data_IF_449536146543
#
_entry.id   IF_449536146543
#
_cell.length_a   1.000
_cell.length_b   1.000
_cell.length_c   1.000
_cell.angle_alpha   90.00
_cell.angle_beta   90.00
_cell.angle_gamma   90.00
#
_symmetry.space_group_name_H-M   'P 1'
#
loop_
_entity.id
_entity.type
_entity.pdbx_description
1 polymer ?
#
# COMPACT_ATOMS: atom_id res chain seq x y z
N UNK A 1 -3.02 16.09 31.45
CA UNK A 1 -3.76 15.85 30.33
C UNK A 1 -4.81 17.18 29.92
N UNK A 2 -4.54 18.16 29.13
CA UNK A 2 -5.28 19.35 28.91
C UNK A 2 -6.47 19.15 28.21
N UNK A 3 -7.57 19.44 28.29
CA UNK A 3 -8.58 19.24 27.34
C UNK A 3 -8.46 20.44 26.49
N UNK A 4 -8.49 19.89 24.53
CA UNK A 4 -8.50 20.45 24.14
C UNK A 4 -9.88 20.60 23.42
N UNK A 5 -10.27 21.97 22.65
CA UNK A 5 -11.57 21.73 21.98
C UNK A 5 -11.46 20.86 20.28
N UNK A 6 -12.24 19.92 20.47
CA UNK A 6 -11.81 19.22 19.33
C UNK A 6 -12.61 19.93 18.36
N UNK A 7 -11.99 20.53 16.89
CA UNK A 7 -12.82 21.02 15.95
C UNK A 7 -12.95 20.61 15.12
N UNK A 8 -14.52 20.49 14.74
CA UNK A 8 -15.17 19.74 13.85
C UNK A 8 -14.58 20.46 12.37
N UNK A 9 -13.35 20.11 11.99
CA UNK A 9 -12.70 19.96 11.00
C UNK A 9 -12.50 18.48 9.91
N UNK A 10 -12.21 19.26 8.53
CA UNK A 10 -11.98 17.58 7.65
C UNK A 10 -10.11 17.33 7.95
N UNK A 11 -9.63 16.16 7.99
CA UNK A 11 -8.03 16.01 8.00
C UNK A 11 -7.50 17.36 7.05
N UNK A 12 -6.40 17.74 7.26
CA UNK A 12 -5.69 18.29 6.48
C UNK A 12 -4.47 17.79 6.02
N UNK A 13 -4.22 17.39 4.24
CA UNK A 13 -3.01 16.86 4.21
C UNK A 13 -2.44 18.18 3.09
N UNK A 14 -0.65 18.13 3.91
CA UNK A 14 0.06 19.40 3.60
C UNK A 14 1.06 18.48 2.77
N UNK A 15 1.48 19.48 1.61
CA UNK A 15 2.60 17.89 0.26
C UNK A 15 3.61 18.83 0.05
N UNK A 16 5.06 18.06 0.63
CA UNK A 16 6.20 18.77 0.66
C UNK A 16 7.34 18.36 -0.34
N UNK A 17 7.91 18.77 -1.09
CA UNK A 17 9.48 18.10 -1.71
C UNK A 17 10.44 18.52 -0.72
N UNK A 18 11.29 16.75 -0.01
CA UNK A 18 12.37 17.37 0.79
C UNK A 18 13.96 15.93 -0.27
N UNK A 19 14.76 16.80 -0.52
CA UNK A 19 15.66 16.25 -1.15
C UNK A 19 15.27 15.40 -1.98
N UNK A 20 14.45 15.96 -3.09
CA UNK A 20 13.61 14.92 -4.43
C UNK A 20 12.58 14.14 -3.88
N UNK A 21 12.68 13.91 -2.24
CA UNK A 21 11.60 13.04 -2.10
C UNK A 21 10.37 13.88 -1.77
N UNK A 22 8.69 13.24 -1.86
CA UNK A 22 7.52 13.29 -1.64
C UNK A 22 7.44 13.26 -0.21
N UNK A 23 6.91 14.41 0.84
CA UNK A 23 6.52 14.37 2.32
C UNK A 23 5.16 14.60 2.49
N UNK A 24 4.32 14.24 2.59
CA UNK A 24 3.25 14.17 2.98
C UNK A 24 2.97 14.09 4.60
N UNK A 25 2.24 15.55 5.17
CA UNK A 25 1.75 15.51 6.60
C UNK A 25 0.80 15.72 6.60
N UNK A 26 -0.48 14.39 6.66
CA UNK A 26 -1.77 14.53 7.47
C UNK A 26 -2.19 14.90 8.50
N UNK A 27 -2.72 15.76 9.04
CA UNK A 27 -3.16 16.45 10.39
C UNK A 27 -4.78 16.22 10.53
N UNK A 28 -4.94 15.18 11.33
CA UNK A 28 -6.30 14.70 11.84
C UNK A 28 -7.22 15.95 12.47
N UNK A 29 -8.01 16.24 12.64
CA UNK A 29 -8.80 16.92 12.96
C UNK A 29 -8.24 17.14 14.87
N UNK A 30 -8.07 15.77 15.63
CA UNK A 30 -7.69 16.01 16.42
C UNK A 30 -6.23 16.46 16.88
N UNK A 31 -5.75 17.27 16.08
CA UNK A 31 -4.32 17.44 15.73
C UNK A 31 -3.58 16.79 15.63
N UNK A 32 -3.51 15.19 15.62
CA UNK A 32 -2.49 14.28 15.46
C UNK A 32 -2.17 14.35 13.86
N UNK A 33 -0.74 13.95 14.08
CA UNK A 33 -0.12 14.12 12.35
C UNK A 33 0.30 12.45 12.03
N UNK A 34 0.07 12.52 10.95
CA UNK A 34 0.70 11.15 10.16
C UNK A 34 2.02 11.81 9.16
N UNK A 35 2.74 11.67 9.41
CA UNK A 35 3.91 11.92 8.28
C UNK A 35 4.13 10.54 6.91
N UNK A 36 4.34 10.88 6.21
CA UNK A 36 4.31 10.01 5.14
C UNK A 36 5.52 10.35 4.09
N UNK A 37 6.43 9.44 4.24
CA UNK A 37 7.68 10.35 2.93
C UNK A 37 7.80 8.88 2.27
N UNK A 38 7.37 9.18 0.87
CA UNK A 38 7.74 8.50 -0.24
C UNK A 38 6.84 7.51 -0.58
N UNK A 39 5.72 7.60 0.34
CA UNK A 39 4.63 5.76 0.35
C UNK A 39 5.40 5.17 0.76
N UNK A 40 6.86 4.95 1.00
CA UNK A 40 7.28 3.47 1.92
C UNK A 40 7.22 3.85 3.63
N UNK A 41 8.18 4.95 3.84
CA UNK A 41 7.68 5.50 5.65
C UNK A 41 7.05 5.96 5.81
N UNK A 42 5.99 5.75 7.08
CA UNK A 42 5.35 6.27 8.09
C UNK A 42 5.75 6.26 9.31
N UNK A 43 5.35 7.52 10.27
CA UNK A 43 5.35 7.94 11.54
C UNK A 43 4.22 8.78 11.68
N UNK A 44 3.55 8.40 13.40
CA UNK A 44 2.39 8.69 13.87
C UNK A 44 3.16 9.97 14.70
N UNK A 45 2.59 11.09 14.63
CA UNK A 45 3.34 12.41 14.87
C UNK A 45 1.72 12.69 16.37
N UNK A 46 1.97 13.29 17.56
CA UNK A 46 1.68 13.62 18.74
C UNK A 46 1.33 15.21 18.16
N UNK A 47 0.52 16.04 18.94
CA UNK A 47 -0.21 17.87 18.28
C UNK A 47 0.88 17.70 18.14
N UNK A 48 1.65 18.32 19.63
CA UNK A 48 2.96 18.62 19.36
C UNK A 48 4.14 18.64 18.25
N UNK A 49 4.61 17.32 17.79
CA UNK A 49 5.34 16.96 16.93
C UNK A 49 4.55 17.38 15.73
N UNK A 50 3.42 17.28 15.70
CA UNK A 50 2.56 17.68 13.99
C UNK A 50 2.71 18.96 13.91
N UNK A 51 2.93 19.80 15.09
CA UNK A 51 3.05 21.41 14.67
C UNK A 51 4.32 21.82 14.37
N UNK A 52 5.28 21.12 15.23
CA UNK A 52 6.47 21.38 14.69
C UNK A 52 7.37 20.74 13.56
N UNK A 53 6.87 19.64 12.76
CA UNK A 53 6.64 18.88 11.54
C UNK A 53 6.31 19.88 10.45
N UNK A 54 5.35 20.66 10.42
CA UNK A 54 4.16 21.15 9.69
C UNK A 54 5.38 22.83 10.03
N UNK A 55 5.90 22.90 10.95
CA UNK A 55 6.45 24.66 10.57
C UNK A 55 8.11 24.34 9.88
N UNK A 56 8.38 22.87 10.52
CA UNK A 56 9.99 22.79 9.69
C UNK A 56 9.55 22.63 8.19
N UNK A 57 8.84 21.74 7.90
CA UNK A 57 8.76 21.55 6.57
C UNK A 57 7.93 22.67 5.77
N UNK A 58 7.62 23.63 6.29
CA UNK A 58 7.50 24.82 5.81
C UNK A 58 8.12 25.77 5.28
N UNK A 59 9.26 25.43 6.23
CA UNK A 59 10.81 26.62 6.21
C UNK A 59 10.25 27.94 7.68
N UNK A 60 9.54 27.41 8.27
CA UNK A 60 9.09 28.56 9.13
C UNK A 60 10.27 29.05 9.94
N UNK A 61 10.87 29.82 10.61
CA UNK A 61 11.79 29.98 11.25
C UNK A 61 11.61 29.34 12.67
N UNK A 62 12.66 28.71 13.15
CA UNK A 62 11.98 27.98 14.67
C UNK A 62 11.35 28.95 15.86
N UNK A 63 11.93 29.89 15.86
CA UNK A 63 11.03 31.22 17.13
C UNK A 63 9.59 31.02 16.44
N UNK A 64 9.12 31.10 15.43
CA UNK A 64 7.69 31.13 14.65
C UNK A 64 6.98 29.95 15.13
N UNK A 65 8.19 29.21 15.31
CA UNK A 65 7.30 27.59 15.44
C UNK A 65 7.33 27.25 17.12
N UNK A 66 7.90 27.48 17.93
CA UNK A 66 8.59 27.88 18.84
C UNK A 66 6.92 28.61 20.10
N UNK A 67 6.71 29.68 19.07
CA UNK A 67 5.64 30.46 19.76
C UNK A 67 4.61 30.58 19.36
N UNK A 68 4.40 29.66 18.43
CA UNK A 68 2.87 28.60 18.10
C UNK A 68 2.58 27.92 18.79
N UNK A 69 3.57 26.78 19.35
CA UNK A 69 3.40 25.81 20.55
C UNK A 69 3.00 26.60 21.61
N UNK A 70 3.56 27.35 22.01
CA UNK A 70 3.46 27.91 23.42
C UNK A 70 1.79 28.58 23.38
N UNK A 71 1.58 29.37 22.47
CA UNK A 71 0.24 29.52 22.37
C UNK A 71 -0.60 28.45 22.39
N UNK A 72 -0.20 27.43 21.34
CA UNK A 72 -1.59 26.07 21.16
C UNK A 72 -1.31 25.15 22.78
N UNK A 73 -0.52 24.80 23.39
CA UNK A 73 -0.11 24.13 24.78
C UNK A 73 -0.05 24.47 25.75
N UNK A 74 -1.53 24.82 26.28
CA UNK A 74 -1.29 25.07 28.20
C UNK A 74 -0.32 24.70 28.69
N UNK A 75 0.46 25.75 29.18
CA UNK A 75 1.39 25.15 30.49
C UNK A 75 2.81 24.40 29.85
N UNK A 76 2.50 24.47 28.75
CA UNK A 76 4.58 23.96 27.62
C UNK A 76 4.87 25.73 27.82
N UNK A 77 6.31 26.05 28.51
CA UNK A 77 7.14 26.77 28.74
C UNK A 77 7.84 27.28 27.43
N UNK A 78 8.27 28.57 27.02
CA UNK A 78 9.21 29.01 26.25
C UNK A 78 10.53 27.90 26.04
N UNK A 79 11.47 27.84 26.88
CA UNK A 79 12.68 27.40 27.09
C UNK A 79 12.30 25.34 27.04
N UNK A 80 10.95 25.16 27.32
CA UNK A 80 10.69 23.38 27.17
C UNK A 80 10.44 23.42 25.39
N UNK A 81 9.60 24.71 24.99
CA UNK A 81 9.40 24.49 23.65
C UNK A 81 10.59 24.37 22.34
N UNK A 82 11.67 25.05 22.66
CA UNK A 82 12.64 25.42 22.03
C UNK A 82 13.27 24.03 22.13
N UNK A 83 13.43 23.29 23.37
CA UNK A 83 14.00 22.28 23.38
C UNK A 83 13.22 20.82 22.72
N UNK A 84 11.99 21.03 22.68
CA UNK A 84 11.75 19.69 22.41
C UNK A 84 11.46 19.76 20.74
N UNK A 85 11.23 21.62 20.38
CA UNK A 85 11.32 21.82 18.26
C UNK A 85 13.07 21.38 18.29
N UNK A 86 13.72 21.73 18.54
CA UNK A 86 15.52 21.31 18.10
C UNK A 86 15.77 19.62 18.71
N UNK A 87 15.18 19.05 19.17
CA UNK A 87 15.30 17.43 19.14
C UNK A 87 13.97 16.86 18.54
N UNK A 88 13.16 17.58 18.04
CA UNK A 88 11.73 16.86 17.57
C UNK A 88 12.62 17.05 16.01
N UNK A 89 13.20 18.55 15.66
CA UNK A 89 13.61 18.56 13.89
C UNK A 89 14.46 17.66 14.04
N UNK A 90 15.94 17.23 14.91
CA UNK A 90 17.14 16.71 14.68
C UNK A 90 16.70 15.25 14.44
N UNK A 91 15.73 14.50 14.95
CA UNK A 91 14.98 13.20 14.69
C UNK A 91 14.40 12.74 13.72
N UNK A 92 13.53 14.26 12.90
CA UNK A 92 12.70 14.86 11.78
C UNK A 92 14.02 14.52 11.03
N UNK A 93 15.04 15.30 10.55
CA UNK A 93 15.58 15.11 9.38
C UNK A 93 16.25 13.94 9.57
N UNK A 94 16.74 13.07 10.79
CA UNK A 94 17.09 11.27 10.45
C UNK A 94 16.33 10.89 9.79
N UNK A 95 15.35 10.92 10.50
CA UNK A 95 14.30 10.54 10.02
C UNK A 95 13.70 10.45 8.19
N UNK A 96 13.66 11.71 7.79
CA UNK A 96 13.82 11.95 6.51
C UNK A 96 14.59 11.63 5.41
N UNK A 97 15.79 11.52 6.20
CA UNK A 97 17.19 11.63 5.51
C UNK A 97 17.54 9.81 5.63
N UNK A 98 17.22 9.18 6.36
CA UNK A 98 17.86 7.28 6.45
C UNK A 98 16.39 6.69 5.52
N UNK A 99 17.69 5.83 5.23
CA UNK A 99 17.55 4.45 4.08
C UNK A 99 17.12 3.89 5.09
N UNK A 100 17.81 3.48 6.27
CA UNK A 100 17.37 2.08 6.95
C UNK A 100 17.75 2.40 8.28
N UNK A 101 17.36 3.65 8.94
CA UNK A 101 17.71 3.84 10.42
C UNK A 101 15.81 3.05 11.29
N UNK A 102 16.41 2.54 12.44
CA UNK A 102 15.14 2.19 12.97
C UNK A 102 14.53 3.33 13.78
N UNK A 103 13.08 4.16 13.50
CA UNK A 103 12.62 4.78 14.07
C UNK A 103 12.48 4.83 15.48
N UNK A 104 12.24 3.66 15.44
CA UNK A 104 11.76 3.41 17.20
C UNK A 104 13.50 3.40 18.40
N UNK A 105 13.78 2.11 17.61
CA UNK A 105 15.44 2.22 18.54
C UNK A 105 16.32 3.84 18.50
N UNK A 106 16.55 4.24 17.16
CA UNK A 106 17.80 5.13 17.10
C UNK A 106 17.11 6.46 16.99
N UNK A 107 15.93 6.72 16.94
CA UNK A 107 15.23 8.52 16.61
C UNK A 107 14.26 8.46 17.54
N UNK A 108 13.59 7.08 18.82
CA UNK A 108 12.98 7.44 19.84
C UNK A 108 11.80 7.78 19.79
N UNK A 109 10.87 7.41 18.48
CA UNK A 109 9.56 7.52 18.18
C UNK A 109 8.72 6.51 19.04
N UNK A 110 7.77 6.88 19.48
CA UNK A 110 6.54 5.50 20.46
C UNK A 110 5.96 4.89 18.92
N UNK A 111 6.76 3.43 19.60
CA UNK A 111 5.75 2.61 18.53
C UNK A 111 4.41 2.92 18.92
N UNK A 112 3.39 3.18 17.72
CA UNK A 112 1.96 3.10 17.86
C UNK A 112 1.93 1.55 17.03
N UNK A 113 0.72 0.65 18.02
CA UNK A 113 0.18 -0.76 17.49
C UNK A 113 -0.25 -0.28 15.92
N UNK A 114 -0.38 -1.01 14.90
CA UNK A 114 -1.07 -0.66 13.63
C UNK A 114 -2.42 -0.89 13.92
N UNK A 115 -3.16 0.00 13.42
CA UNK A 115 -4.56 0.29 13.36
C UNK A 115 -5.13 0.81 14.97
N UNK A 116 -4.01 1.21 15.48
CA UNK A 116 -4.60 1.86 17.29
C UNK A 116 -5.04 3.12 17.46
N UNK A 117 -4.71 3.92 16.66
CA UNK A 117 -5.11 5.10 15.87
C UNK A 117 -6.18 5.38 14.81
N UNK A 118 -7.38 5.78 15.20
CA UNK A 118 -8.58 6.29 14.07
C UNK A 118 -8.39 7.11 13.24
N UNK A 119 -8.16 7.18 11.75
CA UNK A 119 -7.85 8.18 10.66
C UNK A 119 -9.53 8.48 10.49
N UNK A 120 -9.19 9.56 9.50
CA UNK A 120 -10.59 9.59 9.39
C UNK A 120 -10.52 9.48 7.33
N UNK A 121 -9.88 8.70 6.78
CA UNK A 121 -9.75 8.45 5.63
C UNK A 121 -8.58 7.52 5.77
N UNK A 122 -8.48 6.38 4.69
CA UNK A 122 -6.98 5.30 4.40
C UNK A 122 -5.55 6.21 4.23
N UNK A 123 -4.81 5.22 4.24
CA UNK A 123 -3.84 6.45 3.61
C UNK A 123 -2.76 6.18 1.71
N UNK A 124 -3.96 4.88 1.47
CA UNK A 124 -3.97 4.35 0.06
C UNK A 124 -5.36 4.65 -0.51
N UNK A 125 -5.31 4.86 -1.79
CA UNK A 125 -6.66 4.67 -2.71
C UNK A 125 -5.83 3.63 -3.58
N UNK A 126 -6.69 2.53 -3.97
CA UNK A 126 -6.75 1.80 -5.28
C UNK A 126 -7.61 2.25 -6.23
N UNK A 127 -6.92 2.58 -7.23
CA UNK A 127 -8.05 3.27 -8.42
C UNK A 127 -7.84 1.74 -9.57
N UNK A 128 -9.04 1.14 -9.23
CA UNK A 128 -9.13 -0.04 -10.76
C UNK A 128 -9.81 1.10 -11.79
N UNK A 129 -9.30 1.41 -12.47
CA UNK A 129 -9.33 2.72 -13.88
C UNK A 129 -10.25 1.65 -14.89
N UNK A 130 -10.05 0.42 -15.13
CA UNK A 130 -10.74 -0.52 -15.99
C UNK A 130 -10.86 -1.83 -16.16
N UNK A 131 -11.51 -2.97 -15.69
CA UNK A 131 -11.31 -4.52 -15.73
C UNK A 131 -11.62 -4.96 -17.15
N UNK A 132 -10.70 -3.87 -18.13
CA UNK A 132 -10.51 -4.56 -19.20
C UNK A 132 -8.95 -5.31 -19.32
N UNK A 133 -8.55 -6.80 -19.31
CA UNK A 133 -7.28 -6.69 -19.47
C UNK A 133 -6.95 -8.03 -20.63
N UNK A 134 -5.45 -7.53 -21.40
CA UNK A 134 -4.83 -8.11 -21.76
C UNK A 134 -4.46 -9.89 -21.86
N UNK A 135 -4.42 -9.80 -20.13
CA UNK A 135 -4.18 -11.40 -19.53
C UNK A 135 -5.73 -12.22 -19.53
N UNK A 136 -5.22 -12.93 -19.04
CA UNK A 136 -6.35 -13.67 -18.62
C UNK A 136 -6.17 -15.09 -17.70
N UNK A 137 -5.21 -14.09 -16.77
CA UNK A 137 -4.70 -15.14 -15.22
C UNK A 137 -5.60 -16.28 -14.52
N UNK A 138 -5.36 -17.20 -14.45
CA UNK A 138 -5.92 -18.62 -13.97
C UNK A 138 -5.96 -18.25 -12.64
N UNK A 139 -5.49 -17.20 -11.59
CA UNK A 139 -6.20 -16.93 -10.47
C UNK A 139 -6.74 -15.13 -9.95
N UNK A 140 -7.12 -14.54 -11.29
CA UNK A 140 -7.36 -13.53 -11.24
C UNK A 140 -8.46 -13.23 -10.34
N UNK A 141 -8.31 -12.48 -9.04
CA UNK A 141 -9.41 -11.98 -8.24
C UNK A 141 -10.58 -10.58 -9.19
N UNK A 142 -9.60 -9.81 -9.89
CA UNK A 142 -10.35 -9.18 -10.38
C UNK A 142 -11.84 -9.14 -11.32
N UNK A 143 -11.13 -10.75 -11.79
CA UNK A 143 -12.62 -11.67 -12.40
C UNK A 143 -12.52 -10.96 -13.80
N UNK A 144 -12.01 -12.07 -14.97
CA UNK A 144 -13.19 -11.75 -16.48
C UNK A 144 -13.20 -10.66 -16.94
N UNK A 145 -13.50 -10.50 -18.44
CA UNK A 145 -13.88 -9.46 -19.37
C UNK A 145 -15.56 -9.23 -19.33
N UNK A 146 -16.39 -10.35 -18.35
CA UNK A 146 -17.24 -10.60 -17.86
C UNK A 146 -17.76 -9.83 -16.71
N UNK A 147 -16.92 -8.94 -16.27
CA UNK A 147 -16.79 -8.02 -15.17
C UNK A 147 -16.95 -6.68 -15.02
N UNK A 148 -17.49 -6.48 -16.38
CA UNK A 148 -17.40 -4.89 -17.70
C UNK A 148 -18.72 -4.25 -16.47
N UNK A 149 -17.81 -3.14 -15.98
CA UNK A 149 -18.17 -2.38 -15.03
C UNK A 149 -18.24 -0.70 -16.24
N UNK A 150 -19.42 -0.01 -16.33
CA UNK A 150 -19.45 1.20 -17.14
C UNK A 150 -18.35 1.78 -16.42
N UNK A 151 -17.53 2.30 -17.16
CA UNK A 151 -15.81 2.79 -16.91
C UNK A 151 -16.45 4.57 -16.80
N UNK A 152 -15.76 4.83 -15.58
CA UNK A 152 -15.73 6.48 -15.41
C UNK A 152 -15.15 7.57 -16.52
N UNK A 153 -15.48 8.60 -16.92
CA UNK A 153 -14.61 9.54 -18.22
C UNK A 153 -13.87 9.55 -17.44
N UNK A 154 -12.39 10.34 -18.43
CA UNK A 154 -11.22 11.17 -18.07
C UNK A 154 -11.52 12.29 -17.27
N UNK A 155 -12.59 13.12 -17.41
CA UNK A 155 -12.77 14.27 -15.79
C UNK A 155 -13.64 13.60 -14.92
N UNK A 156 -14.00 12.57 -14.47
CA UNK A 156 -14.51 12.09 -13.76
C UNK A 156 -13.83 11.07 -12.55
N UNK A 157 -12.94 10.58 -13.27
CA UNK A 157 -11.07 10.12 -12.93
C UNK A 157 -10.51 11.42 -12.71
N UNK A 158 -10.12 12.54 -13.12
CA UNK A 158 -9.65 13.39 -12.58
C UNK A 158 -10.44 14.23 -11.33
N UNK A 159 -11.70 14.15 -10.89
CA UNK A 159 -12.66 14.44 -9.95
C UNK A 159 -12.86 13.28 -9.24
N UNK A 160 -12.31 11.87 -9.16
CA UNK A 160 -11.96 11.31 -8.30
C UNK A 160 -10.27 11.29 -7.93
N UNK A 161 -9.87 11.66 -8.48
CA UNK A 161 -8.43 12.08 -7.45
C UNK A 161 -8.19 13.70 -6.87
N UNK A 162 -9.05 14.45 -7.58
CA UNK A 162 -8.92 15.63 -6.72
C UNK A 162 -10.39 15.71 -5.00
N UNK A 163 -10.97 14.69 -5.26
CA UNK A 163 -11.43 13.65 -4.09
C UNK A 163 -10.98 13.41 -2.81
N UNK A 164 -10.23 12.66 -3.49
CA UNK A 164 -8.87 12.02 -2.80
C UNK A 164 -7.91 12.40 -2.27
N UNK A 165 -7.50 13.93 -2.89
CA UNK A 165 -6.74 14.31 -2.35
C UNK A 165 -7.14 15.54 -1.08
N UNK A 166 -8.21 16.16 -1.47
CA UNK A 166 -9.47 16.86 -0.63
C UNK A 166 -9.45 15.66 0.32
N UNK A 167 -10.04 14.60 0.34
CA UNK A 167 -10.07 13.63 1.74
C UNK A 167 -8.65 13.37 2.37
N UNK A 168 -7.51 14.26 1.91
CA UNK A 168 -6.28 14.11 2.74
C UNK A 168 -5.57 12.53 2.54
N UNK A 169 -5.78 11.97 1.88
CA UNK A 169 -5.16 10.52 1.52
C UNK A 169 -3.80 10.85 0.13
N UNK A 170 -2.61 10.94 0.82
CA UNK A 170 -1.51 10.99 0.10
C UNK A 170 -1.44 9.84 -0.99
N UNK A 171 -1.52 8.54 -0.96
CA UNK A 171 -0.89 7.83 -1.87
C UNK A 171 -2.35 7.23 -3.09
N UNK A 172 -2.42 7.42 -4.34
CA UNK A 172 -3.05 6.45 -5.01
C UNK A 172 -1.94 5.47 -5.63
N UNK A 173 -2.84 4.29 -6.17
CA UNK A 173 -2.34 2.87 -6.97
C UNK A 173 -2.97 3.21 -8.19
N UNK A 174 -2.54 3.27 -9.50
CA UNK A 174 -3.63 3.02 -10.88
C UNK A 174 -3.54 1.17 -10.83
N UNK A 175 -4.63 0.98 -11.11
CA UNK A 175 -4.32 -0.67 -10.96
C UNK A 175 -6.22 -0.77 -11.74
N UNK A 176 -6.41 -2.17 -11.30
CA UNK A 176 -7.70 -2.48 -11.82
C UNK A 176 -8.11 -4.12 -12.81
N UNK A 177 -8.41 -4.34 -13.66
CA UNK A 177 -7.86 -5.15 -14.83
C UNK A 177 -6.39 -4.56 -15.45
N UNK A 178 -6.15 -4.14 -16.44
CA UNK A 178 -4.60 -3.48 -17.12
C UNK A 178 -5.36 -1.79 -16.90
N UNK A 179 -4.47 -0.93 -16.12
CA UNK A 179 -4.24 0.40 -15.84
C UNK A 179 -3.70 0.45 -17.76
N UNK A 180 -2.77 0.23 -17.91
CA UNK A 180 -2.47 0.46 -19.45
C UNK A 180 -3.16 0.16 -20.63
N UNK A 181 -4.27 -0.08 -20.39
CA UNK A 181 -5.17 -0.37 -21.79
C UNK A 181 -5.99 1.28 -22.15
N UNK A 182 -5.76 1.82 -20.81
CA UNK A 182 -6.47 3.77 -21.06
C UNK A 182 -5.50 4.59 -21.95
N UNK A 183 -6.35 4.99 -22.88
CA UNK A 183 -5.18 5.95 -23.37
C UNK A 183 -5.34 7.38 -23.09
N UNK A 184 -5.76 7.30 -21.55
CA UNK A 184 -6.03 8.83 -20.82
C UNK A 184 -5.05 8.46 -19.48
N UNK A 185 -4.00 7.63 -19.43
CA UNK A 185 -3.41 7.12 -18.15
C UNK A 185 -2.31 7.94 -18.23
N UNK A 186 -1.94 8.35 -19.10
CA UNK A 186 -0.20 9.44 -18.59
C UNK A 186 -1.09 10.73 -18.30
N UNK A 187 -2.55 11.33 -18.94
CA UNK A 187 -2.83 11.92 -18.35
C UNK A 187 -3.61 12.09 -16.60
N UNK A 188 -3.89 11.09 -16.23
CA UNK A 188 -4.45 10.97 -14.93
C UNK A 188 -2.79 10.88 -14.33
N UNK A 189 -1.83 10.12 -14.30
CA UNK A 189 -0.74 10.27 -13.73
C UNK A 189 -0.62 11.94 -13.63
N UNK A 190 -0.45 12.54 -14.51
CA UNK A 190 -0.29 14.05 -14.88
C UNK A 190 -1.18 15.11 -13.74
N UNK A 191 -2.65 14.82 -13.49
CA UNK A 191 -3.26 15.34 -12.57
C UNK A 191 -3.28 14.53 -11.02
N UNK A 192 -2.30 13.17 -10.59
CA UNK A 192 -2.15 13.14 -9.70
C UNK A 192 -0.66 13.64 -8.87
N UNK A 193 0.19 14.00 -9.58
CA UNK A 193 1.19 14.64 -9.80
C UNK A 193 0.63 16.40 -9.47
N UNK A 194 0.22 16.77 -10.24
CA UNK A 194 -0.25 18.23 -10.02
C UNK A 194 -1.01 18.50 -8.32
N UNK A 195 -1.38 17.12 -8.11
CA UNK A 195 -2.26 17.19 -6.81
C UNK A 195 -1.55 16.91 -5.84
N UNK A 196 -0.46 16.59 -5.97
CA UNK A 196 0.46 16.17 -4.65
C UNK A 196 0.25 14.91 -4.75
N UNK A 197 -0.41 13.77 -5.10
CA UNK A 197 -0.46 12.41 -4.70
C UNK A 197 0.97 12.04 -5.46
N UNK A 198 1.29 10.70 -4.51
CA UNK A 198 2.19 9.41 -4.95
C UNK A 198 1.59 8.80 -5.57
N UNK A 199 1.85 8.67 -6.94
CA UNK A 199 1.03 7.68 -8.15
C UNK A 199 2.00 6.94 -8.28
N UNK A 200 1.19 5.33 -7.62
CA UNK A 200 2.10 4.44 -8.38
C UNK A 200 1.36 3.46 -9.15
N UNK A 201 1.70 2.50 -10.12
CA UNK A 201 0.77 1.70 -11.47
C UNK A 201 1.35 0.26 -11.04
N UNK A 202 0.71 -0.37 -10.82
CA UNK A 202 0.53 -2.06 -10.99
C UNK A 202 0.00 -2.40 -12.08
N UNK A 203 0.63 -3.57 -13.29
CA UNK A 203 0.43 -3.53 -13.89
C UNK A 203 1.14 -4.77 -14.74
N UNK A 204 0.37 -5.55 -15.70
CA UNK A 204 1.21 -6.69 -16.20
C UNK A 204 2.39 -6.65 -16.99
N UNK A 205 2.94 -5.16 -17.24
CA UNK A 205 3.63 -4.84 -17.91
C UNK A 205 3.95 -4.16 -19.50
N UNK A 206 2.84 -5.36 -19.70
CA UNK A 206 2.81 -5.72 -21.31
C UNK A 206 3.10 -4.51 -22.38
N UNK A 207 1.59 -4.21 -21.81
CA UNK A 207 2.09 -2.39 -22.89
C UNK A 207 3.78 -1.34 -22.93
N UNK A 208 4.27 -1.42 -21.44
CA UNK A 208 5.74 -0.61 -21.10
C UNK A 208 6.61 -1.38 -22.28
N UNK A 209 5.80 -2.68 -23.15
CA UNK A 209 7.15 -2.88 -24.51
C UNK A 209 7.27 -2.02 -24.79
N UNK A 210 5.98 -1.08 -25.00
CA UNK A 210 6.18 0.15 -25.80
C UNK A 210 6.82 1.53 -25.39
N UNK A 211 7.90 1.79 -25.67
CA UNK A 211 9.03 2.74 -24.64
C UNK A 211 8.32 3.99 -24.80
N UNK A 212 7.42 4.38 -26.01
CA UNK A 212 6.77 5.91 -26.05
C UNK A 212 6.18 5.99 -24.52
N UNK A 213 5.44 4.94 -24.11
CA UNK A 213 4.20 4.88 -22.85
C UNK A 213 5.04 4.79 -21.65
N UNK A 214 6.50 3.90 -21.39
CA UNK A 214 6.98 4.19 -20.48
C UNK A 214 7.54 5.39 -19.77
N UNK A 215 8.24 6.25 -21.23
CA UNK A 215 8.46 7.41 -21.06
C UNK A 215 7.06 8.81 -20.87
N UNK A 216 6.03 8.66 -21.39
CA UNK A 216 5.67 9.37 -21.07
C UNK A 216 4.60 8.82 -19.45
N UNK A 217 5.01 8.05 -19.04
CA UNK A 217 4.52 7.77 -17.58
C UNK A 217 5.57 8.23 -16.97
N UNK A 218 6.69 8.32 -17.06
CA UNK A 218 7.81 8.93 -16.37
C UNK A 218 7.63 10.38 -16.33
N UNK A 219 7.62 10.58 -17.13
CA UNK A 219 7.55 12.19 -17.74
C UNK A 219 6.47 12.77 -16.84
N UNK A 220 5.37 12.30 -17.11
CA UNK A 220 4.22 12.91 -16.12
C UNK A 220 4.14 12.80 -14.48
N UNK A 221 5.10 11.83 -14.15
CA UNK A 221 5.61 12.03 -12.72
C UNK A 221 5.11 10.74 -12.05
N UNK A 222 4.98 9.47 -12.33
CA UNK A 222 4.80 8.34 -11.59
C UNK A 222 5.80 8.14 -10.80
N UNK A 223 5.42 7.40 -9.64
CA UNK A 223 6.97 7.54 -8.67
C UNK A 223 7.04 5.84 -8.47
N UNK A 224 6.29 5.32 -8.71
CA UNK A 224 7.03 3.56 -8.49
C UNK A 224 6.07 2.85 -9.46
N UNK A 225 6.37 1.61 -9.89
CA UNK A 225 5.39 0.34 -10.58
C UNK A 225 6.05 -0.90 -10.14
N UNK A 226 5.25 -1.18 -9.95
CA UNK A 226 4.49 -2.70 -9.68
C UNK A 226 4.17 -3.42 -10.44
N UNK A 227 5.14 -4.43 -11.28
CA UNK A 227 5.09 -5.17 -12.55
C UNK A 227 5.03 -6.37 -11.98
N UNK A 228 3.86 -7.34 -12.68
CA UNK A 228 3.52 -8.78 -12.09
C UNK A 228 3.95 -9.48 -13.00
N UNK A 229 5.45 -10.58 -12.62
CA UNK A 229 6.23 -11.45 -13.38
C UNK A 229 6.10 -12.61 -12.37
N UNK A 230 5.01 -13.59 -13.06
CA UNK A 230 4.80 -14.97 -12.62
C UNK A 230 6.08 -15.82 -12.26
N UNK A 231 6.77 -15.52 -13.21
CA UNK A 231 8.02 -16.68 -13.35
C UNK A 231 9.21 -16.27 -14.50
N UNK A 232 9.99 -16.42 -13.81
CA UNK A 232 11.68 -16.33 -14.83
C UNK A 232 11.41 -17.30 -16.26
N UNK A 233 10.71 -17.87 -16.28
CA UNK A 233 10.74 -19.05 -17.02
C UNK A 233 9.10 -18.85 -17.74
N UNK A 234 9.14 -18.62 -19.30
CA UNK A 234 8.13 -18.28 -20.57
C UNK A 234 7.39 -18.93 -20.52
N UNK A 235 7.29 -20.08 -20.33
CA UNK A 235 6.21 -21.77 -20.30
C UNK A 235 5.02 -21.57 -18.88
N UNK A 236 6.04 -21.08 -18.02
CA UNK A 236 5.53 -21.10 -16.65
C UNK A 236 4.62 -20.08 -16.75
N UNK A 237 5.21 -18.91 -17.10
CA UNK A 237 4.67 -16.94 -16.77
C UNK A 237 3.12 -17.22 -17.76
N UNK A 238 3.38 -17.62 -18.74
CA UNK A 238 2.04 -17.92 -19.60
C UNK A 238 0.81 -19.39 -19.42
N UNK A 239 1.50 -20.08 -18.94
CA UNK A 239 0.44 -21.29 -18.16
C UNK A 239 -0.34 -20.28 -17.29
N UNK A 240 0.48 -19.14 -16.57
CA UNK A 240 -0.95 -18.38 -15.56
C UNK A 240 -1.48 -17.35 -16.02
N UNK A 241 -0.69 -16.94 -17.09
CA UNK A 241 -1.48 -15.66 -17.91
C UNK A 241 -2.64 -16.65 -18.76
N UNK A 242 -2.27 -17.28 -19.71
CA UNK A 242 -3.01 -17.45 -20.26
C UNK A 242 -3.21 -17.03 -21.55
N UNK A 243 -1.70 -16.14 -22.07
CA UNK A 243 -1.41 -15.24 -22.88
C UNK A 243 -0.32 -15.44 -23.56
N UNK A 244 -0.06 -16.19 -24.90
CA UNK A 244 1.36 -16.53 -25.44
C UNK A 244 1.73 -15.14 -25.65
N UNK A 245 3.51 -15.22 -25.87
CA UNK A 245 4.12 -14.17 -25.73
C UNK A 245 3.96 -13.24 -25.28
N UNK A 246 2.86 -13.23 -23.12
CA UNK A 246 2.64 -12.40 -22.72
C UNK A 246 4.00 -12.04 -21.69
N UNK A 247 5.34 -13.45 -21.63
CA UNK A 247 6.53 -12.84 -20.84
C UNK A 247 7.42 -12.29 -21.47
N UNK A 248 7.42 -12.07 -23.09
CA UNK A 248 8.00 -11.58 -23.50
C UNK A 248 7.87 -10.09 -23.21
N UNK A 249 7.25 -9.72 -23.78
CA UNK A 249 5.99 -8.13 -23.54
C UNK A 249 6.65 -7.82 -22.28
N UNK A 250 6.09 -8.60 -20.87
CA UNK A 250 6.24 -8.41 -19.84
C UNK A 250 7.76 -8.24 -19.64
N UNK A 251 8.71 -8.54 -19.61
CA UNK A 251 9.95 -8.53 -19.67
C UNK A 251 10.73 -7.27 -20.15
N UNK A 252 10.31 -7.02 -21.71
CA UNK A 252 10.69 -5.78 -22.36
C UNK A 252 10.14 -4.84 -21.92
N UNK A 253 9.26 -4.59 -21.18
CA UNK A 253 8.09 -3.90 -20.22
C UNK A 253 9.17 -3.45 -19.09
N UNK A 254 9.55 -4.11 -18.52
CA UNK A 254 10.19 -4.38 -17.28
C UNK A 254 11.70 -3.48 -17.66
N UNK A 255 12.71 -3.98 -18.53
CA UNK A 255 13.26 -3.48 -18.82
C UNK A 255 13.31 -2.15 -19.80
N UNK A 256 12.46 -1.55 -20.02
CA UNK A 256 11.67 -0.37 -21.04
C UNK A 256 11.76 1.02 -19.60
N UNK A 257 10.92 0.24 -18.44
CA UNK A 257 11.07 1.35 -17.42
C UNK A 257 12.12 1.89 -16.40
N UNK A 258 12.77 0.20 -16.14
CA UNK A 258 13.82 0.29 -15.08
C UNK A 258 14.96 1.22 -16.01
N UNK A 259 14.64 1.07 -17.37
CA UNK A 259 16.53 1.67 -17.76
C UNK A 259 16.08 3.62 -17.67
N UNK A 260 14.36 4.00 -17.25
CA UNK A 260 14.11 5.37 -16.82
C UNK A 260 14.55 5.71 -15.03
N UNK A 261 15.09 5.12 -14.75
CA UNK A 261 15.37 5.42 -13.49
C UNK A 261 13.99 4.87 -12.40
N UNK A 262 13.12 5.05 -12.58
CA UNK A 262 11.90 5.02 -11.64
C UNK A 262 12.23 4.09 -10.74
N UNK A 263 12.07 3.59 -9.43
CA UNK A 263 11.57 2.66 -8.58
C UNK A 263 10.90 1.09 -8.96
N UNK A 264 11.33 0.59 -9.71
CA UNK A 264 10.69 -0.74 -10.33
C UNK A 264 10.49 -2.16 -8.97
N UNK A 265 9.07 -2.40 -8.62
CA UNK A 265 8.96 -4.00 -8.05
C UNK A 265 8.62 -4.92 -9.26
N UNK A 266 9.09 -5.85 -9.03
CA UNK A 266 8.42 -7.41 -9.52
C UNK A 266 7.96 -7.84 -8.67
N UNK A 267 6.88 -8.12 -8.62
CA UNK A 267 5.85 -9.39 -7.86
C UNK A 267 5.34 -10.26 -8.70
N UNK A 268 5.89 -11.47 -7.92
CA UNK A 268 4.68 -12.86 -8.22
C UNK A 268 3.35 -13.27 -7.32
N UNK A 269 2.77 -14.06 -7.79
CA UNK A 269 1.64 -14.82 -7.11
C UNK A 269 2.09 -15.95 -7.05
N UNK A 270 2.02 -16.37 -5.84
CA UNK A 270 2.86 -18.14 -5.25
C UNK A 270 1.92 -18.94 -5.57
N UNK A 271 2.70 -19.73 -6.35
CA UNK A 271 1.71 -20.93 -6.64
C UNK A 271 2.45 -22.19 -7.10
N UNK A 272 1.98 -23.53 -6.83
CA UNK A 272 2.69 -24.47 -7.02
C UNK A 272 2.92 -24.74 -8.44
N UNK A 273 3.08 -23.90 -9.42
CA UNK A 273 3.39 -23.88 -10.70
C UNK A 273 5.20 -23.13 -10.69
N UNK A 274 5.26 -22.15 -9.69
CA UNK A 274 6.37 -21.62 -9.81
C UNK A 274 7.43 -21.40 -8.29
N UNK A 275 6.57 -21.95 -7.12
CA UNK A 275 7.25 -22.27 -6.26
C UNK A 275 8.84 -22.58 -5.90
N UNK A 276 8.81 -23.33 -6.86
CA UNK A 276 9.84 -24.25 -6.86
C UNK A 276 10.96 -23.58 -7.74
N UNK A 277 10.97 -22.89 -8.14
CA UNK A 277 12.04 -21.87 -8.89
C UNK A 277 12.20 -20.57 -8.47
N UNK A 278 11.81 -20.01 -7.69
CA UNK A 278 11.55 -18.37 -7.09
C UNK A 278 12.66 -17.67 -7.42
N UNK A 279 14.22 -18.24 -6.86
CA UNK A 279 15.73 -17.71 -7.07
C UNK A 279 15.83 -16.75 -8.33
N UNK A 280 15.41 -17.84 -9.35
CA UNK A 280 15.43 -17.89 -10.46
C UNK A 280 14.52 -16.23 -11.31
N UNK A 281 13.07 -16.52 -10.37
CA UNK A 281 12.50 -15.24 -10.59
C UNK A 281 13.68 -13.65 -9.78
N UNK A 282 14.30 -13.79 -8.94
CA UNK A 282 15.00 -12.81 -8.20
C UNK A 282 15.53 -12.47 -8.94
N UNK A 283 16.66 -13.61 -10.11
CA UNK A 283 17.89 -13.40 -10.66
C UNK A 283 17.16 -12.61 -11.77
N UNK A 284 16.43 -12.51 -12.43
CA UNK A 284 15.87 -12.28 -13.69
C UNK A 284 15.57 -10.87 -13.63
N UNK A 285 14.95 -10.53 -11.75
CA UNK A 285 14.71 -9.16 -11.44
C UNK A 285 15.85 -8.41 -11.83
N UNK A 286 16.77 -8.83 -11.17
CA UNK A 286 18.28 -7.77 -10.83
C UNK A 286 18.40 -7.94 -12.60
N UNK A 287 18.60 -8.84 -13.28
CA UNK A 287 19.19 -8.58 -14.72
C UNK A 287 18.42 -7.34 -15.18
N UNK A 288 17.12 -7.31 -14.84
CA UNK A 288 16.34 -6.50 -15.70
C UNK A 288 16.19 -4.88 -15.18
N UNK A 289 17.15 -4.93 -13.69
CA UNK A 289 17.49 -3.41 -13.21
C UNK A 289 16.27 -3.07 -12.52
N UNK A 290 15.21 -4.35 -12.15
CA UNK A 290 14.06 -3.67 -10.49
C UNK A 290 15.06 -3.98 -9.59
N UNK A 291 14.60 -2.82 -8.51
CA UNK A 291 15.06 -2.66 -7.18
C UNK A 291 14.52 -3.22 -6.07
N UNK A 292 13.47 -3.81 -6.41
CA UNK A 292 12.80 -5.07 -5.58
C UNK A 292 11.78 -6.04 -6.04
N UNK A 293 12.09 -7.07 -5.47
CA UNK A 293 11.32 -8.25 -5.79
C UNK A 293 9.94 -8.67 -4.55
N UNK A 294 9.13 -8.82 -4.87
CA UNK A 294 7.84 -9.43 -3.72
C UNK A 294 6.86 -10.74 -4.47
N UNK A 295 6.14 -11.00 -3.10
CA UNK A 295 5.63 -11.97 -3.51
C UNK A 295 4.20 -11.56 -2.78
N UNK A 296 3.09 -12.76 -3.55
CA UNK A 296 2.02 -12.44 -2.98
C UNK A 296 1.65 -13.84 -2.63
N UNK A 297 0.45 -14.44 -1.92
CA UNK A 297 0.15 -15.51 -1.88
C UNK A 297 -1.77 -14.83 -2.66
N UNK A 298 -2.00 -16.22 -3.24
CA UNK A 298 -3.20 -16.50 -3.36
C UNK A 298 -4.43 -15.81 -2.93
N UNK A 299 -5.20 -14.92 -3.42
CA UNK A 299 -6.91 -14.27 -3.53
C UNK A 299 -7.87 -15.06 -3.26
N UNK A 300 -8.36 -15.19 -2.29
CA UNK A 300 -10.00 -16.16 -2.34
C UNK A 300 -11.08 -14.99 -2.78
N UNK A 301 -10.85 -14.76 -4.15
CA UNK A 301 -11.75 -13.82 -4.66
C UNK A 301 -11.50 -13.95 -5.98
N UNK A 302 -12.78 -14.02 -6.95
CA UNK A 302 -12.98 -14.12 -8.63
C UNK A 302 -12.55 -15.66 -8.60
N UNK A 303 -11.35 -15.67 -10.09
CA UNK A 303 -10.98 -16.76 -10.03
C UNK A 303 -10.23 -17.45 -8.93
N UNK A 304 -9.88 -16.69 -8.31
CA UNK A 304 -9.29 -17.37 -7.44
C UNK A 304 -9.39 -19.19 -6.65
N UNK A 305 -10.82 -18.44 -6.19
CA UNK A 305 -11.58 -19.51 -5.58
C UNK A 305 -11.89 -20.76 -6.42
N UNK A 306 -11.51 -20.64 -7.65
CA UNK A 306 -12.04 -22.15 -8.58
C UNK A 306 -10.55 -22.88 -8.62
N UNK A 307 -9.62 -21.68 -8.35
CA UNK A 307 -8.40 -22.70 -8.64
C UNK A 307 -7.30 -23.12 -7.56
N UNK A 308 -8.22 -22.65 -6.10
CA UNK A 308 -7.08 -23.14 -4.84
C UNK A 308 -6.71 -24.36 -4.78
N UNK A 309 -7.52 -25.03 -4.92
CA UNK A 309 -6.76 -26.52 -5.07
C UNK A 309 -5.77 -27.32 -5.58
N UNK A 310 -5.30 -26.86 -6.94
CA UNK A 310 -4.72 -26.95 -7.70
C UNK A 310 -3.24 -26.14 -7.92
N UNK A 311 -3.79 -25.14 -7.32
CA UNK A 311 -3.03 -23.79 -7.60
C UNK A 311 -2.48 -22.96 -6.69
N UNK A 312 -2.94 -22.83 -5.36
CA UNK A 312 -2.04 -22.79 -3.92
C UNK A 312 -1.27 -23.44 -3.32
N UNK A 313 0.15 -23.05 -2.93
CA UNK A 313 0.58 -24.21 -2.79
C UNK A 313 0.91 -23.77 -1.00
N UNK A 314 1.30 -25.29 -0.11
CA UNK A 314 1.00 -25.35 1.03
C UNK A 314 1.79 -23.77 1.84
N UNK A 315 1.59 -24.44 3.28
CA UNK A 315 1.71 -23.02 3.96
C UNK A 315 3.80 -23.29 4.08
N UNK A 316 4.00 -24.72 3.79
CA UNK A 316 5.11 -25.24 4.02
C UNK A 316 6.03 -24.80 2.81
N UNK A 317 5.70 -24.77 1.97
CA UNK A 317 6.45 -24.45 0.22
C UNK A 317 6.57 -22.92 0.05
N UNK A 318 5.25 -22.06 0.61
CA UNK A 318 5.28 -20.79 0.70
C UNK A 318 6.43 -20.22 2.06
N UNK A 319 6.35 -20.97 2.63
CA UNK A 319 7.30 -20.35 3.29
C UNK A 319 8.92 -20.82 2.90
N UNK A 320 9.47 -21.79 2.62
CA UNK A 320 10.63 -21.91 1.68
C UNK A 320 10.70 -21.00 0.81
N UNK A 321 9.64 -21.33 -0.13
CA UNK A 321 9.87 -19.70 -1.07
C UNK A 321 9.95 -18.60 -0.43
N UNK A 322 9.33 -18.20 0.12
CA UNK A 322 9.84 -16.73 0.66
C UNK A 322 11.21 -16.64 1.46
N UNK A 323 11.61 -17.74 2.13
CA UNK A 323 13.03 -17.97 2.71
C UNK A 323 14.21 -17.48 1.62
N UNK A 324 13.82 -18.54 0.74
CA UNK A 324 14.97 -18.26 -0.64
C UNK A 324 14.55 -17.12 -1.26
N UNK A 325 13.57 -16.54 -1.92
CA UNK A 325 13.45 -15.05 -2.72
C UNK A 325 14.04 -13.90 -1.46
N UNK A 326 13.93 -13.71 0.00
CA UNK A 326 14.23 -13.41 0.67
C UNK A 326 16.16 -13.49 0.40
N UNK A 327 16.88 -14.93 0.84
CA UNK A 327 18.40 -14.92 0.46
C UNK A 327 18.74 -14.13 -0.69
N UNK A 328 17.93 -14.88 -1.92
CA UNK A 328 18.39 -14.30 -3.09
C UNK A 328 18.47 -12.91 -3.31
N UNK A 329 17.29 -12.46 -2.62
CA UNK A 329 17.60 -10.77 -2.88
C UNK A 329 18.49 -10.08 -2.40
N UNK A 330 18.80 -10.63 -1.00
CA UNK A 330 19.72 -10.41 -0.07
C UNK A 330 21.18 -10.04 -0.67
N UNK A 331 21.28 -11.41 -1.22
CA UNK A 331 22.92 -11.55 -2.17
C UNK A 331 23.02 -10.39 -3.40
N UNK A 332 22.07 -9.96 -3.16
CA UNK A 332 21.73 -9.09 -4.92
C UNK A 332 21.47 -7.74 -4.27
N UNK A 333 21.81 -7.27 -3.06
CA UNK A 333 21.38 -5.92 -2.65
C UNK A 333 19.90 -5.03 -3.06
N UNK A 334 19.01 -5.93 -2.91
CA UNK A 334 17.50 -6.28 -3.89
C UNK A 334 16.30 -6.35 -2.36
N UNK A 335 15.68 -5.43 -2.23
CA UNK A 335 14.51 -5.37 -1.31
C UNK A 335 13.61 -6.44 -1.74
N UNK A 336 13.68 -7.11 -0.85
CA UNK A 336 12.42 -8.55 -0.82
C UNK A 336 11.45 -8.14 0.07
N UNK A 337 9.57 -7.87 -0.51
CA UNK A 337 8.58 -7.48 -0.09
C UNK A 337 7.49 -8.88 -0.08
N UNK A 338 6.86 -9.29 1.37
CA UNK A 338 6.19 -10.04 1.06
C UNK A 338 4.80 -9.41 1.51
N UNK A 339 3.58 -9.48 0.90
CA UNK A 339 2.54 -8.67 0.80
C UNK A 339 1.20 -9.53 1.05
N UNK A 340 1.32 -10.54 1.27
CA UNK A 340 0.55 -11.58 1.32
C UNK A 340 -0.17 -11.47 3.20
N UNK A 341 -1.68 -11.13 3.21
CA UNK A 341 -1.90 -11.24 4.62
C UNK A 341 -2.05 -12.83 5.20
N UNK A 342 -1.09 -13.19 6.42
CA UNK A 342 -1.40 -14.42 6.26
C UNK A 342 -2.10 -14.22 7.89
N UNK A 343 -2.52 -16.02 8.57
CA UNK A 343 -2.91 -16.26 9.65
C UNK A 343 -1.81 -16.99 10.33
N UNK A 344 -1.46 -16.40 11.28
CA UNK A 344 -0.22 -16.43 11.94
C UNK A 344 -0.28 -17.88 12.76
N UNK A 345 -0.97 -18.20 13.27
CA UNK A 345 -1.21 -19.72 13.33
C UNK A 345 -0.75 -20.34 12.13
N UNK A 346 -0.96 -20.28 10.74
CA UNK A 346 -0.32 -21.29 10.00
C UNK A 346 1.03 -20.59 9.59
N UNK A 347 0.65 -19.50 9.08
CA UNK A 347 2.30 -18.69 8.51
C UNK A 347 2.38 -17.59 9.63
N UNK A 348 3.67 -17.41 10.42
CA UNK A 348 4.00 -16.06 10.99
C UNK A 348 5.08 -15.50 10.73
N UNK A 349 4.71 -14.64 9.70
CA UNK A 349 5.71 -13.52 9.40
C UNK A 349 7.28 -12.84 10.10
N UNK A 350 6.78 -12.78 11.24
CA UNK A 350 7.06 -12.28 12.51
C UNK A 350 8.83 -13.12 12.60
N UNK A 351 8.35 -14.53 12.85
CA UNK A 351 9.24 -15.33 12.83
C UNK A 351 10.68 -15.24 11.88
N UNK A 352 10.09 -15.08 10.87
CA UNK A 352 11.07 -15.06 9.60
C UNK A 352 11.78 -13.56 9.21
N UNK A 353 11.73 -12.88 9.96
CA UNK A 353 11.52 -11.27 9.64
C UNK A 353 11.08 -10.68 8.32
N UNK A 354 9.52 -11.08 8.16
CA UNK A 354 8.75 -10.52 6.98
C UNK A 354 8.43 -9.13 7.29
N UNK A 355 7.76 -8.62 8.23
CA UNK A 355 7.68 -8.02 9.14
C UNK A 355 5.64 -8.26 9.29
N UNK A 356 5.07 -7.06 9.92
CA UNK A 356 3.75 -7.63 10.34
C UNK A 356 2.79 -7.59 8.98
N UNK A 357 2.52 -8.74 9.10
CA UNK A 357 1.41 -9.13 7.46
C UNK A 357 -0.45 -9.18 8.69
N UNK A 358 -1.28 -7.60 7.92
CA UNK A 358 -2.64 -8.08 8.32
C UNK A 358 -3.56 -7.22 7.47
N UNK A 359 -4.80 -7.44 7.80
CA UNK A 359 -5.44 -7.08 6.37
C UNK A 359 -6.01 -5.30 6.53
N UNK A 360 -5.47 -4.88 5.73
CA UNK A 360 -5.61 -3.41 5.25
C UNK A 360 -6.43 -2.79 5.50
N UNK A 361 -7.68 -3.78 4.51
CA UNK A 361 -8.70 -3.07 4.17
C UNK A 361 -9.54 -2.14 5.00
N UNK A 362 -10.17 -1.19 4.88
CA UNK A 362 -11.00 0.03 5.84
C UNK A 362 -10.32 0.53 6.30
N UNK A 363 -9.18 0.17 6.40
CA UNK A 363 -7.96 1.45 7.41
C UNK A 363 -6.54 1.78 6.75
N UNK A 364 -5.76 1.13 6.17
CA UNK A 364 -4.76 1.92 5.32
C UNK A 364 -4.77 1.72 3.97
N UNK A 365 -5.92 0.74 3.19
CA UNK A 365 -6.24 0.71 1.63
C UNK A 365 -7.54 1.02 1.66
N UNK A 366 -8.44 1.73 0.76
CA UNK A 366 -9.51 1.17 -0.17
C UNK A 366 -9.33 1.36 -1.65
N UNK A 367 -10.58 0.80 -1.90
CA UNK A 367 -10.42 0.53 -3.48
C UNK A 367 -11.80 1.79 -4.24
N UNK A 368 -11.43 1.93 -5.70
CA UNK A 368 -12.53 2.69 -6.53
C UNK A 368 -12.27 1.81 -7.62
N UNK A 369 -14.20 1.27 -8.30
CA UNK A 369 -14.44 0.52 -9.42
C UNK A 369 -14.44 1.36 -9.75
N UNK A 370 -14.38 0.66 -11.16
CA UNK A 370 -14.36 1.29 -12.45
C UNK A 370 -15.56 2.23 -12.42
N UNK A 371 -16.48 2.40 -12.14
CA UNK A 371 -17.95 2.78 -12.10
C UNK A 371 -17.63 4.27 -10.94
N UNK A 372 -17.07 3.76 -10.37
CA UNK A 372 -16.89 4.79 -8.68
C UNK A 372 -17.19 4.19 -8.02
N UNK A 373 -17.47 3.06 -7.71
CA UNK A 373 -18.10 2.63 -6.75
C UNK A 373 -16.84 2.51 -5.54
N UNK A 374 -16.85 2.32 -4.38
CA UNK A 374 -15.98 2.15 -3.64
C UNK A 374 -16.05 1.30 -2.53
N UNK A 375 -14.93 0.27 -2.61
CA UNK A 375 -14.79 -1.08 -1.90
C UNK A 375 -13.83 -1.48 -0.77
N UNK A 376 -13.97 -2.25 0.14
CA UNK A 376 -12.85 -2.14 1.41
C UNK A 376 -11.28 -2.42 0.71
N UNK A 377 -11.15 -3.34 -0.48
CA UNK A 377 -10.22 -3.44 -1.26
C UNK A 377 -10.06 -3.59 -2.41
N UNK A 378 -9.25 -3.93 -3.27
CA UNK A 378 -9.41 -4.28 -4.45
C UNK A 378 -9.93 -5.71 -5.08
N UNK A 379 -9.75 -6.55 -3.87
CA UNK A 379 -10.64 -8.32 -4.05
C UNK A 379 -11.72 -8.45 -3.60
N UNK A 380 -12.15 -7.41 -2.59
CA UNK A 380 -13.53 -7.45 -2.07
C UNK A 380 -14.45 -6.67 -2.03
N UNK A 381 -15.34 -7.31 -3.51
CA UNK A 381 -16.11 -6.75 -3.85
C UNK A 381 -17.86 -6.30 -3.40
N UNK A 382 -17.48 -5.78 -2.24
CA UNK A 382 -18.71 -5.44 -1.36
C UNK A 382 -18.90 -3.65 -1.56
N UNK A 383 -19.87 -3.35 -1.93
CA UNK A 383 -20.19 -1.82 -2.03
C UNK A 383 -20.21 -1.05 -0.95
N UNK A 384 -19.76 -0.22 -0.56
CA UNK A 384 -19.48 0.93 0.44
C UNK A 384 -20.21 2.36 0.04
N UNK A 385 -20.54 2.84 -0.89
CA UNK A 385 -21.03 3.99 -1.50
C UNK A 385 -20.22 4.38 -3.03
N UNK A 386 -20.33 5.02 -3.25
CA UNK A 386 -19.87 5.94 -4.96
C UNK A 386 -19.04 7.39 -4.61
N UNK A 387 -17.74 7.60 -4.97
CA UNK A 387 -16.47 8.19 -4.17
C UNK A 387 -17.09 9.83 -4.51
N UNK A 388 -18.10 9.89 -5.80
CA UNK A 388 -17.97 11.42 -5.90
C UNK A 388 -19.54 11.76 -5.91
N UNK A 389 -20.22 10.66 -5.05
CA UNK A 389 -22.10 11.17 -4.97
C UNK A 389 -22.72 11.16 -3.36
N UNK A 390 -22.04 10.16 -2.61
CA UNK A 390 -21.92 9.78 -1.58
C UNK A 390 -21.09 10.43 -0.35
N UNK A 391 -21.43 10.80 0.70
CA UNK A 391 -20.99 11.00 1.86
C UNK A 391 -19.59 10.35 2.44
N UNK A 392 -18.78 10.87 2.98
CA UNK A 392 -17.35 10.17 3.09
C UNK A 392 -17.53 9.80 3.88
N UNK A 393 -18.07 10.35 5.32
CA UNK A 393 -18.01 9.97 6.58
C UNK A 393 -19.22 8.62 6.23
N UNK A 394 -20.21 8.32 5.60
CA UNK A 394 -20.97 7.28 5.25
C UNK A 394 -20.37 6.20 4.90
N UNK A 395 -19.15 6.42 3.85
CA UNK A 395 -18.46 5.33 3.39
C UNK A 395 -17.56 4.63 4.40
N UNK A 396 -16.96 5.68 4.96
CA UNK A 396 -15.83 5.63 5.89
C UNK A 396 -16.07 4.47 7.06
N UNK A 397 -17.20 5.08 7.55
CA UNK A 397 -17.88 4.22 8.81
C UNK A 397 -19.03 3.36 8.34
N UNK A 398 -19.29 2.95 7.00
CA UNK A 398 -19.89 1.86 7.32
C UNK A 398 -20.18 0.55 7.85
N UNK A 399 -20.65 0.19 7.69
CA UNK A 399 -20.75 -0.70 9.21
C UNK A 399 -19.71 -2.29 8.99
N UNK A 400 -19.56 -2.69 7.36
CA UNK A 400 -19.04 -3.17 6.88
C UNK A 400 -17.04 -2.86 7.43
N UNK A 401 -16.95 -1.61 6.59
CA UNK A 401 -15.53 -1.26 7.12
C UNK A 401 -15.11 -1.07 8.83
N UNK A 402 -16.49 -0.61 9.92
CA UNK A 402 -15.95 -1.10 11.30
C UNK A 402 -16.12 -2.10 11.52
N UNK A 403 -16.81 -3.40 11.04
CA UNK A 403 -17.08 -4.72 11.42
C UNK A 403 -15.32 -5.04 11.00
N UNK A 404 -14.50 -5.10 9.59
CA UNK A 404 -12.92 -5.31 9.47
C UNK A 404 -12.10 -4.63 10.19
N UNK A 405 -12.43 -3.42 10.68
CA UNK A 405 -11.13 -2.52 11.40
C UNK A 405 -11.36 -3.23 12.88
N UNK A 406 -12.36 -3.65 13.31
CA UNK A 406 -12.73 -4.22 15.03
C UNK A 406 -12.26 -5.93 14.81
N UNK A 407 -12.43 -5.79 13.78
CA UNK A 407 -11.72 -7.69 13.47
C UNK A 407 -12.46 -8.26 13.92
N UNK A 408 -14.17 -7.91 13.55
CA UNK A 408 -15.45 -8.65 14.63
C UNK A 408 -15.44 -10.22 13.73
N UNK A 409 -14.82 -10.32 12.42
CA UNK A 409 -14.77 -11.64 11.73
C UNK A 409 -13.72 -12.74 12.16
N UNK A 410 -12.89 -12.43 13.23
CA UNK A 410 -12.39 -13.27 13.42
C UNK A 410 -12.69 -14.17 14.82
N UNK A 411 -12.60 -15.73 14.63
CA UNK A 411 -13.04 -16.62 15.47
C UNK A 411 -12.63 -16.03 17.28
N UNK A 412 -13.24 -17.10 17.94
CA UNK A 412 -13.35 -16.97 19.59
C UNK A 412 -11.90 -17.04 19.94
N UNK A 413 -10.84 -18.50 19.50
CA UNK A 413 -9.49 -18.46 19.62
C UNK A 413 -8.71 -17.56 19.59
N UNK A 414 -9.16 -16.64 18.76
CA UNK A 414 -7.84 -15.67 18.16
C UNK A 414 -7.79 -14.72 19.01
N UNK A 415 -9.13 -14.35 20.12
CA UNK A 415 -9.26 -13.35 21.05
C UNK A 415 -8.25 -13.44 21.79
N UNK A 416 -7.97 -14.66 22.48
CA UNK A 416 -7.18 -14.93 23.53
C UNK A 416 -5.41 -15.34 22.92
N UNK A 417 -5.59 -15.32 21.54
CA UNK A 417 -4.14 -15.31 20.70
C UNK A 417 -3.38 -14.08 20.93
N UNK A 418 -1.60 -14.38 21.61
CA UNK A 418 -1.04 -13.21 22.00
C UNK A 418 -0.65 -12.21 20.75
N UNK A 419 -0.68 -13.10 19.63
CA UNK A 419 -0.34 -12.91 18.10
C UNK A 419 -1.89 -11.78 17.34
N UNK A 420 -2.59 -11.77 18.33
CA UNK A 420 -3.75 -11.17 17.70
C UNK A 420 -3.67 -10.01 17.01
N UNK A 421 -2.92 -9.23 18.02
CA UNK A 421 -2.69 -7.43 17.90
C UNK A 421 -2.32 -6.77 16.55
N UNK A 422 -1.17 -8.41 16.28
CA UNK A 422 -0.49 -7.94 14.91
C UNK A 422 -0.80 -8.80 13.29
N UNK A 423 -1.85 -9.93 13.80
CA UNK A 423 -1.92 -10.52 12.98
C UNK A 423 -3.50 -10.06 12.63
N UNK A 424 -4.24 -9.57 13.53
CA UNK A 424 -5.64 -9.56 13.11
C UNK A 424 -6.74 -10.66 12.72
N UNK A 425 -6.47 -11.85 12.50
CA UNK A 425 -7.20 -13.27 12.46
C UNK A 425 -6.97 -13.06 10.70
N UNK A 426 -5.92 -12.65 10.21
CA UNK A 426 -6.01 -12.83 8.77
C UNK A 426 -6.61 -11.60 7.47
N UNK A 427 -6.93 -12.56 6.74
CA UNK A 427 -7.90 -11.65 5.54
C UNK A 427 -9.04 -12.03 5.89
N UNK A 428 -10.51 -11.08 6.00
CA UNK A 428 -11.57 -11.36 6.15
C UNK A 428 -12.27 -12.11 4.67
N UNK A 429 -11.78 -12.10 3.64
CA UNK A 429 -12.35 -13.27 2.51
C UNK A 429 -11.76 -14.51 2.83
N UNK A 430 -11.06 -14.98 3.39
CA UNK A 430 -10.41 -16.63 3.55
C UNK A 430 -11.01 -16.60 4.85
N UNK A 431 -11.69 -15.86 5.88
CA UNK A 431 -12.59 -16.04 6.96
C UNK A 431 -13.42 -16.30 6.30
N UNK A 432 -13.98 -16.20 5.66
CA UNK A 432 -15.53 -16.90 5.02
C UNK A 432 -15.26 -18.27 4.70
N UNK A 433 -13.97 -18.84 4.35
CA UNK A 433 -14.17 -20.10 3.62
C UNK A 433 -12.80 -21.23 4.27
N UNK A 434 -12.55 -20.65 5.27
CA UNK A 434 -11.53 -21.20 6.20
C UNK A 434 -11.63 -21.37 7.78
N UNK A 435 -12.64 -22.01 8.45
CA UNK A 435 -12.52 -21.87 9.68
C UNK A 435 -11.61 -21.55 10.51
N UNK A 436 -11.45 -20.92 11.61
CA UNK A 436 -10.07 -20.46 12.90
C UNK A 436 -9.88 -21.89 13.31
N UNK A 437 -8.65 -22.01 14.00
CA UNK A 437 -8.68 -23.40 14.66
C UNK A 437 -9.37 -23.13 16.13
N UNK A 438 -9.60 -24.33 16.92
CA UNK A 438 -10.66 -24.20 17.93
C UNK A 438 -9.97 -23.82 19.24
N UNK A 439 -8.24 -23.59 19.37
CA UNK A 439 -7.94 -22.92 20.33
C UNK A 439 -6.50 -22.44 19.71
N UNK A 440 -6.02 -21.36 20.47
CA UNK A 440 -5.02 -20.45 19.70
C UNK A 440 -3.47 -21.33 19.64
N UNK A 441 -2.89 -21.18 18.72
CA UNK A 441 -1.69 -22.06 18.87
C UNK A 441 -0.54 -21.78 19.71
N UNK A 442 0.06 -22.95 20.43
CA UNK A 442 0.95 -22.88 21.27
C UNK A 442 2.05 -22.01 21.36
N UNK A 443 2.17 -20.85 21.93
CA UNK A 443 3.32 -19.85 21.63
C UNK A 443 4.96 -20.21 22.26
N UNK A 444 5.85 -21.16 21.75
CA UNK A 444 7.42 -21.51 21.83
C UNK A 444 8.16 -20.36 22.43
#
# INVERSE_FOLDING_TARGET
MGRWRSGKGRARMLSFVYRGQKVHLRVDPSGVGVLVVAARRSAYLNRSSTLFAESFLSGEPPEVAVKRAVRAFRGLTRERAERDYRDFVRRLKAFLDAEEVCPITDLGFARVDPLSVRTSAPFRMDLALTYRCNNRCVHCYSGSPESQKPELSTEEWKAVLRRVADLGIPNVVFTGGEPTLRDDLVELVAEAQRLGLVAGLVTNGRRLADRSLAEGLVEAGLDYVQVTLESHRPEVHERITQVPGSWRETVEGIRNIADLGIYVDINATLSKLNVGDVVGLVELADELGADAVSANRLIYSGRGLEVREWFEPTPEETLEALEDMADAAAERDMEFRWYGVTRYCELNPLEHQFGVKFCSACSITMAVEPDGTVIPCQSYYEPLGHILRDDWEAIWNHPLCEEIRSRAFAGEACRSCPFFSACGGGCPLEARLRAYPESPPEVA
#
